data_IF_893881117194
#
_entry.id   IF_893881117194
#
_cell.length_a   1.000
_cell.length_b   1.000
_cell.length_c   1.000
_cell.angle_alpha   90.00
_cell.angle_beta   90.00
_cell.angle_gamma   90.00
#
_symmetry.space_group_name_H-M   'P 1'
#
loop_
_entity.id
_entity.type
_entity.pdbx_description
1 polymer ?
#
# COMPACT_ATOMS: atom_id res chain seq x y z
N UNK A 1 -30.41 -29.55 -23.99
CA UNK A 1 -29.58 -28.97 -23.12
C UNK A 1 -28.70 -28.36 -23.07
N UNK A 2 -28.73 -26.94 -23.10
CA UNK A 2 -27.82 -26.06 -23.31
C UNK A 2 -26.82 -26.20 -22.50
N UNK A 3 -25.25 -26.83 -23.01
CA UNK A 3 -24.19 -26.49 -22.07
C UNK A 3 -23.86 -25.15 -20.82
N UNK A 4 -22.82 -25.37 -19.82
CA UNK A 4 -23.04 -24.48 -19.28
C UNK A 4 -21.40 -24.53 -19.39
N UNK A 5 -21.44 -23.03 -20.83
CA UNK A 5 -20.02 -22.68 -21.18
C UNK A 5 -19.87 -21.59 -20.33
N UNK A 6 -18.62 -20.77 -19.59
CA UNK A 6 -18.90 -19.68 -18.55
C UNK A 6 -18.29 -19.89 -17.02
N UNK A 7 -17.72 -21.09 -16.56
CA UNK A 7 -16.80 -20.97 -15.32
C UNK A 7 -15.92 -20.98 -15.04
N UNK A 8 -14.75 -21.34 -16.53
CA UNK A 8 -13.45 -21.40 -16.73
C UNK A 8 -12.20 -20.34 -15.98
N UNK A 9 -12.81 -19.12 -16.56
CA UNK A 9 -11.94 -18.25 -16.52
C UNK A 9 -11.52 -17.52 -15.17
N UNK A 10 -12.74 -17.44 -14.12
CA UNK A 10 -12.52 -16.37 -13.30
C UNK A 10 -11.34 -17.15 -12.58
N UNK A 11 -11.31 -18.40 -12.16
CA UNK A 11 -10.16 -19.36 -11.46
C UNK A 11 -8.74 -18.90 -11.36
N UNK A 12 -8.64 -18.95 -12.46
CA UNK A 12 -6.93 -18.79 -13.54
C UNK A 12 -6.93 -17.57 -13.07
N UNK A 13 -7.94 -16.35 -13.32
CA UNK A 13 -7.50 -14.97 -13.25
C UNK A 13 -7.41 -14.46 -11.30
N UNK A 14 -7.81 -14.91 -10.61
CA UNK A 14 -7.74 -15.31 -9.36
C UNK A 14 -6.35 -15.79 -8.71
N UNK A 15 -6.15 -17.27 -9.38
CA UNK A 15 -4.68 -17.45 -9.26
C UNK A 15 -3.32 -16.73 -9.45
N UNK A 16 -4.10 -15.85 -10.71
CA UNK A 16 -2.80 -14.90 -11.51
C UNK A 16 -2.47 -13.50 -10.71
N UNK A 17 -3.66 -13.07 -10.22
CA UNK A 17 -3.95 -11.88 -9.12
C UNK A 17 -3.45 -12.50 -7.17
N UNK A 18 -3.71 -13.57 -6.73
CA UNK A 18 -2.85 -14.50 -6.02
C UNK A 18 -1.31 -14.15 -5.83
N UNK A 19 -0.66 -14.62 -7.22
CA UNK A 19 0.88 -14.92 -7.27
C UNK A 19 0.73 -16.83 -6.80
N UNK A 20 2.03 -17.05 -7.06
CA UNK A 20 2.76 -18.65 -6.98
C UNK A 20 2.11 -19.07 -5.50
N UNK A 21 1.37 -20.06 -5.80
CA UNK A 21 0.99 -20.47 -4.21
C UNK A 21 2.20 -21.22 -3.50
N UNK A 22 3.55 -21.57 -4.00
CA UNK A 22 4.35 -21.02 -2.73
C UNK A 22 4.63 -20.09 -1.71
N UNK A 23 5.46 -20.14 -1.04
CA UNK A 23 5.10 -19.79 0.06
C UNK A 23 6.29 -18.88 0.19
N UNK A 24 7.69 -20.07 -0.15
CA UNK A 24 8.81 -19.11 -0.30
C UNK A 24 8.96 -17.74 -1.39
N UNK A 25 7.95 -18.13 -2.32
CA UNK A 25 8.13 -16.82 -3.11
C UNK A 25 7.34 -15.75 -3.14
N UNK A 26 6.04 -15.77 -2.36
CA UNK A 26 5.07 -14.58 -2.04
C UNK A 26 5.87 -14.40 -0.62
N UNK A 27 6.72 -14.86 0.11
CA UNK A 27 7.39 -14.13 1.50
C UNK A 27 8.64 -13.45 0.98
N UNK A 28 9.49 -13.85 -0.17
CA UNK A 28 10.21 -12.87 -1.06
C UNK A 28 9.72 -11.52 -1.69
N UNK A 29 9.03 -11.65 -1.90
CA UNK A 29 8.03 -10.44 -3.19
C UNK A 29 7.49 -9.61 -1.63
N UNK A 30 6.71 -10.20 -0.81
CA UNK A 30 6.79 -9.14 0.84
C UNK A 30 7.67 -8.75 1.32
N UNK A 31 8.63 -9.83 1.76
CA UNK A 31 9.82 -8.48 1.94
C UNK A 31 10.38 -8.01 1.37
N UNK A 32 10.43 -7.74 0.07
CA UNK A 32 11.04 -6.89 -1.02
C UNK A 32 10.16 -5.76 -0.94
N UNK A 33 9.20 -6.02 -1.12
CA UNK A 33 7.83 -4.32 -0.62
C UNK A 33 7.94 -3.93 -0.22
N UNK A 34 8.36 -4.83 1.30
CA UNK A 34 8.00 -3.86 2.94
C UNK A 34 9.34 -3.23 2.64
N UNK A 35 10.74 -3.65 2.27
CA UNK A 35 11.55 -2.99 2.17
C UNK A 35 11.82 -1.66 1.37
N UNK A 36 11.54 -1.67 -0.13
CA UNK A 36 11.08 -0.78 -0.88
C UNK A 36 10.37 0.49 0.02
N UNK A 37 9.25 -0.21 0.70
CA UNK A 37 8.67 0.96 1.59
C UNK A 37 9.35 1.56 2.26
N UNK A 38 9.88 0.71 4.03
CA UNK A 38 11.33 1.33 4.51
C UNK A 38 11.88 2.29 3.88
N UNK A 39 12.07 2.40 2.42
CA UNK A 39 12.90 3.65 1.72
C UNK A 39 12.56 4.71 1.47
N UNK A 40 11.48 4.14 1.19
CA UNK A 40 10.49 5.19 0.08
C UNK A 40 10.05 5.79 1.56
N UNK A 41 9.31 5.61 2.63
CA UNK A 41 8.50 6.19 3.92
C UNK A 41 10.28 6.89 4.92
N UNK A 42 11.39 6.38 4.92
CA UNK A 42 12.48 7.25 5.70
C UNK A 42 12.31 8.74 5.40
N UNK A 43 12.44 9.22 6.74
CA UNK A 43 12.31 10.30 7.02
C UNK A 43 14.12 11.15 6.91
N UNK A 44 14.06 12.47 6.06
CA UNK A 44 15.15 12.88 5.81
C UNK A 44 15.84 13.63 4.94
N UNK A 45 16.63 14.81 4.93
CA UNK A 45 17.22 15.45 3.63
C UNK A 45 17.48 14.50 1.86
N UNK A 46 17.00 14.64 1.12
CA UNK A 46 16.97 13.74 -0.09
C UNK A 46 16.25 12.43 -0.25
N UNK A 47 15.42 12.26 0.83
CA UNK A 47 14.50 10.73 1.07
C UNK A 47 13.43 11.61 0.76
N UNK A 48 12.32 10.66 -0.40
CA UNK A 48 11.49 10.94 -0.43
C UNK A 48 9.90 11.22 0.39
N UNK A 49 10.43 10.50 1.61
CA UNK A 49 9.74 11.12 2.84
C UNK A 49 8.06 10.63 2.66
N UNK A 50 7.69 9.96 1.95
CA UNK A 50 6.14 9.40 1.21
C UNK A 50 5.44 8.58 2.64
N UNK A 51 4.41 9.16 2.77
CA UNK A 51 3.36 9.06 4.03
C UNK A 51 2.86 7.30 3.92
N UNK A 52 2.42 6.79 4.33
CA UNK A 52 2.30 5.54 4.38
C UNK A 52 1.03 5.28 4.94
N UNK A 53 -0.45 5.65 4.39
CA UNK A 53 -1.84 5.19 4.77
C UNK A 53 -2.42 4.13 5.48
N UNK A 54 -2.91 4.13 6.90
CA UNK A 54 -3.52 3.09 7.60
C UNK A 54 -4.79 3.37 8.21
N UNK A 55 -5.13 2.48 8.63
CA UNK A 55 -6.50 2.99 9.34
C UNK A 55 -6.40 3.31 10.95
N UNK A 56 -5.43 2.21 11.37
CA UNK A 56 -5.42 3.05 12.95
C UNK A 56 -4.61 2.32 14.00
N UNK A 57 -4.33 2.78 14.87
CA UNK A 57 -3.33 2.80 16.00
C UNK A 57 -2.47 0.98 16.07
N UNK A 58 -2.83 -0.14 15.51
CA UNK A 58 -2.25 -1.14 15.67
C UNK A 58 -1.80 -1.39 14.40
N UNK A 59 -2.11 -0.78 13.04
CA UNK A 59 -1.09 -0.83 11.96
C UNK A 59 0.08 0.09 12.17
N UNK A 60 -0.40 1.67 12.39
CA UNK A 60 1.31 2.28 12.82
C UNK A 60 2.01 1.31 13.63
N UNK A 61 1.78 0.81 14.73
CA UNK A 61 2.19 -0.43 15.34
C UNK A 61 3.49 -1.38 14.93
N UNK A 62 2.46 -1.86 14.00
CA UNK A 62 2.98 -3.27 13.38
C UNK A 62 3.79 -2.20 12.58
N UNK A 63 4.05 -1.42 11.89
CA UNK A 63 4.82 -0.21 11.10
C UNK A 63 6.20 -0.23 11.53
N UNK A 64 5.71 0.78 13.17
CA UNK A 64 7.22 1.10 13.62
C UNK A 64 7.82 0.28 13.66
N UNK A 65 7.20 -1.56 14.48
CA UNK A 65 8.24 -2.36 14.60
C UNK A 65 8.46 -2.74 13.70
N UNK A 66 8.27 -3.04 12.47
CA UNK A 66 8.94 -3.36 11.16
C UNK A 66 10.43 -2.39 10.56
N UNK A 67 10.63 -1.04 11.29
CA UNK A 67 11.47 0.00 11.13
C UNK A 67 11.18 1.06 10.31
N UNK A 68 9.55 1.21 10.23
CA UNK A 68 9.29 2.65 9.43
C UNK A 68 9.21 3.81 10.63
N UNK A 69 9.87 4.91 9.79
CA UNK A 69 10.30 5.63 10.84
C UNK A 69 9.83 7.69 10.44
N UNK A 70 9.46 6.98 9.36
CA UNK A 70 8.47 8.74 8.08
C UNK A 70 6.71 8.79 8.56
N UNK A 71 6.39 9.81 8.30
CA UNK A 71 5.20 9.72 8.52
C UNK A 71 4.10 8.44 8.56
N UNK A 72 3.05 8.55 9.57
CA UNK A 72 2.34 7.29 8.94
C UNK A 72 1.09 8.42 9.02
N UNK A 73 0.01 8.29 8.30
CA UNK A 73 -0.82 8.99 8.18
C UNK A 73 -2.06 7.91 8.47
N UNK A 74 -3.58 8.31 9.27
CA UNK A 74 -4.09 7.85 9.99
C UNK A 74 -5.92 8.13 9.09
N UNK A 75 -6.19 7.12 8.81
CA UNK A 75 -7.80 7.27 8.39
C UNK A 75 -8.83 7.25 8.80
N UNK A 76 -8.54 6.76 10.44
CA UNK A 76 -9.77 6.73 11.33
C UNK A 76 -10.01 8.29 12.11
N UNK A 77 -10.15 9.24 11.24
CA UNK A 77 -10.76 10.54 11.70
C UNK A 77 -11.90 11.32 12.08
N UNK A 78 -12.94 9.98 12.10
CA UNK A 78 -14.16 10.64 11.72
C UNK A 78 -14.74 11.27 10.81
N UNK A 79 -14.01 11.80 9.61
CA UNK A 79 -14.36 11.83 8.47
C UNK A 79 -14.87 11.08 7.14
N UNK A 80 -15.98 11.40 6.59
CA UNK A 80 -16.28 11.34 5.43
C UNK A 80 -15.31 10.91 4.23
N UNK A 81 -15.39 10.18 3.27
CA UNK A 81 -14.60 9.95 2.89
C UNK A 81 -14.01 11.07 1.51
N UNK A 82 -15.18 11.84 1.18
CA UNK A 82 -14.89 13.37 0.40
C UNK A 82 -13.77 14.10 1.42
N UNK A 83 -14.30 14.78 2.18
CA UNK A 83 -13.26 15.25 3.19
C UNK A 83 -11.87 14.42 3.37
N UNK A 84 -11.92 13.21 3.24
CA UNK A 84 -10.49 12.41 3.42
C UNK A 84 -9.39 12.61 1.97
N UNK A 85 -10.66 12.57 0.88
CA UNK A 85 -9.66 12.84 -0.31
C UNK A 85 -8.92 14.04 -0.33
N UNK A 86 -10.43 15.19 -0.21
CA UNK A 86 -9.97 16.32 -0.58
C UNK A 86 -8.51 16.82 0.38
N UNK A 87 -8.52 16.44 1.76
CA UNK A 87 -7.25 16.23 2.85
C UNK A 87 -5.88 15.97 2.32
N UNK A 88 -6.22 14.12 1.65
CA UNK A 88 -5.01 13.80 1.51
C UNK A 88 -4.06 14.36 0.29
N UNK A 89 -5.31 14.88 -0.68
CA UNK A 89 -4.56 15.76 -2.69
C UNK A 89 -4.37 17.36 -1.84
N UNK A 90 -4.73 18.14 -1.34
CA UNK A 90 -4.00 18.97 -0.30
C UNK A 90 -2.89 18.71 0.42
N UNK A 91 -2.79 17.65 1.20
CA UNK A 91 -1.71 17.71 2.27
C UNK A 91 -0.44 16.76 1.21
N UNK A 92 -0.69 15.74 0.40
CA UNK A 92 0.56 15.64 -0.50
C UNK A 92 0.53 15.61 -2.01
N UNK A 93 -0.67 16.12 -2.33
CA UNK A 93 -0.89 15.86 -3.76
C UNK A 93 -0.90 14.94 -4.50
N UNK A 94 -0.51 14.47 -5.54
CA UNK A 94 -0.75 13.06 -6.33
C UNK A 94 0.70 12.53 -6.69
N UNK A 95 1.81 13.34 -6.42
CA UNK A 95 3.36 12.60 -6.72
C UNK A 95 3.96 13.18 -6.12
N UNK A 96 5.01 12.44 -5.53
CA UNK A 96 5.71 12.62 -4.81
C UNK A 96 6.79 13.58 -5.50
N UNK A 97 7.51 14.84 -4.36
CA UNK A 97 8.28 15.89 -4.91
C UNK A 97 9.70 15.46 -5.43
N UNK A 98 9.99 14.24 -4.85
CA UNK A 98 11.52 13.94 -4.57
C UNK A 98 11.38 12.47 -6.00
N UNK A 99 10.73 11.74 -5.42
CA UNK A 99 10.76 10.33 -6.60
C UNK A 99 9.67 10.07 -7.61
N UNK A 100 8.78 11.09 -7.71
CA UNK A 100 8.09 11.42 -9.20
C UNK A 100 6.86 10.02 -8.94
N UNK A 101 7.09 9.52 -8.09
CA UNK A 101 6.08 7.98 -8.08
C UNK A 101 4.67 8.42 -6.97
N UNK A 102 3.85 7.98 -6.87
CA UNK A 102 2.41 8.49 -6.30
C UNK A 102 2.89 8.57 -5.17
N UNK A 103 1.70 9.94 -4.20
CA UNK A 103 2.32 10.66 -3.18
C UNK A 103 2.09 9.97 -2.20
N UNK A 104 1.24 8.70 -1.98
CA UNK A 104 1.18 7.83 -0.98
C UNK A 104 1.25 6.15 -0.98
N UNK A 105 1.70 5.90 -0.42
CA UNK A 105 2.02 3.93 -0.26
C UNK A 105 0.48 3.93 0.86
N UNK A 106 0.40 2.62 -0.05
CA UNK A 106 -0.94 1.97 0.26
C UNK A 106 -0.50 0.63 0.55
#
# INVERSE_FOLDING_TARGET
MPEKEGLGDWVADRARRGGPPDREIRFRAAAKAIASSIRRNRSGEDNPDCPILVEGLRDEKALRALGFTGVVERVNRGWDRSRLVAYLHETYGTRNIVDKRPALIL
#
